data_IF_459779709518
#
_entry.id   IF_459779709518
#
_cell.length_a   1.000
_cell.length_b   1.000
_cell.length_c   1.000
_cell.angle_alpha   90.00
_cell.angle_beta   90.00
_cell.angle_gamma   90.00
#
_symmetry.space_group_name_H-M   'P 1'
#
loop_
_entity.id
_entity.type
_entity.pdbx_description
1 polymer ?
#
# COMPACT_ATOMS: atom_id res chain seq x y z
N UNK A 1 4.66 -3.65 -14.68
CA UNK A 1 5.63 -4.33 -14.17
C UNK A 1 5.47 -5.46 -14.19
N UNK A 2 6.30 -6.37 -14.47
CA UNK A 2 7.13 -7.62 -14.93
C UNK A 2 8.00 -8.46 -13.75
N UNK A 3 7.44 -9.13 -13.30
CA UNK A 3 8.35 -9.59 -11.86
C UNK A 3 8.82 -11.36 -12.48
N UNK A 4 9.86 -11.66 -12.65
CA UNK A 4 10.94 -12.93 -12.75
C UNK A 4 11.45 -13.28 -11.49
N UNK A 5 11.50 -14.95 -10.95
CA UNK A 5 12.34 -15.59 -9.96
C UNK A 5 13.37 -15.53 -10.36
N UNK A 6 14.02 -15.90 -9.04
CA UNK A 6 15.70 -16.21 -9.53
C UNK A 6 15.83 -17.71 -9.99
N UNK A 7 16.57 -17.63 -10.73
CA UNK A 7 16.86 -18.69 -11.65
C UNK A 7 16.24 -19.10 -13.07
N UNK A 8 15.44 -17.71 -13.51
CA UNK A 8 14.51 -17.68 -14.44
C UNK A 8 15.52 -17.06 -15.20
N UNK A 9 15.36 -17.12 -16.89
CA UNK A 9 16.20 -17.01 -17.56
C UNK A 9 15.61 -15.46 -18.53
N UNK A 10 16.45 -14.37 -18.96
CA UNK A 10 15.99 -13.24 -19.33
C UNK A 10 15.35 -13.30 -20.51
N UNK A 11 14.11 -13.33 -21.13
CA UNK A 11 13.65 -13.30 -22.19
C UNK A 11 12.98 -12.07 -22.45
N UNK A 12 13.80 -11.52 -23.34
CA UNK A 12 13.79 -10.26 -23.92
C UNK A 12 11.89 -9.45 -24.27
N UNK A 13 11.67 -10.47 -25.15
CA UNK A 13 9.90 -10.66 -24.93
C UNK A 13 9.26 -10.00 -23.80
N UNK A 14 9.65 -10.03 -22.53
CA UNK A 14 8.48 -9.88 -21.72
C UNK A 14 9.41 -8.22 -20.96
N UNK A 15 10.43 -7.52 -21.63
CA UNK A 15 10.75 -6.29 -22.08
C UNK A 15 9.99 -5.42 -22.55
N UNK A 16 8.88 -6.34 -23.69
CA UNK A 16 7.48 -5.35 -24.16
C UNK A 16 7.01 -4.56 -23.42
N UNK A 17 6.35 -3.36 -23.26
CA UNK A 17 5.11 -2.81 -22.66
C UNK A 17 4.33 -3.13 -22.99
N UNK A 18 3.70 -3.32 -24.00
CA UNK A 18 2.29 -3.79 -24.95
C UNK A 18 2.23 -5.77 -24.31
N UNK A 19 3.04 -5.97 -23.65
CA UNK A 19 2.63 -7.53 -22.89
C UNK A 19 1.97 -7.42 -21.93
N UNK A 20 0.28 -7.35 -21.76
CA UNK A 20 -0.53 -7.55 -21.37
C UNK A 20 -0.96 -8.83 -20.85
N UNK A 21 -0.80 -9.66 -21.85
CA UNK A 21 -1.16 -11.27 -21.96
C UNK A 21 -0.38 -11.95 -21.64
N UNK A 22 -0.33 -11.87 -20.47
CA UNK A 22 1.11 -13.25 -20.09
C UNK A 22 0.39 -14.51 -20.29
N UNK A 23 -0.81 -14.66 -20.59
CA UNK A 23 -1.20 -16.21 -20.68
C UNK A 23 -1.22 -16.48 -22.32
N UNK A 24 -0.33 -15.98 -23.31
CA UNK A 24 0.07 -16.33 -24.43
C UNK A 24 0.66 -16.85 -24.60
N UNK A 25 2.06 -16.69 -23.54
CA UNK A 25 3.07 -17.61 -23.18
C UNK A 25 3.71 -18.25 -21.79
N UNK A 26 4.49 -18.91 -21.53
CA UNK A 26 5.13 -19.44 -20.61
C UNK A 26 4.95 -19.00 -19.01
N UNK A 27 3.62 -19.40 -18.49
CA UNK A 27 2.76 -18.67 -17.61
C UNK A 27 3.46 -19.15 -15.95
N UNK A 28 4.29 -19.91 -16.12
CA UNK A 28 5.27 -20.42 -15.38
C UNK A 28 6.22 -19.80 -14.62
N UNK A 29 6.61 -18.63 -15.23
CA UNK A 29 7.70 -17.37 -14.64
C UNK A 29 7.67 -16.07 -14.92
N UNK A 30 6.26 -15.96 -14.95
CA UNK A 30 6.33 -14.09 -15.05
C UNK A 30 4.71 -13.95 -14.22
N UNK A 31 4.91 -13.18 -13.46
CA UNK A 31 4.03 -12.28 -12.80
C UNK A 31 4.13 -11.00 -13.71
N UNK A 32 3.09 -10.29 -14.02
CA UNK A 32 2.50 -9.26 -14.57
C UNK A 32 1.46 -8.33 -14.03
N UNK A 33 1.37 -6.72 -13.51
CA UNK A 33 0.90 -6.18 -13.57
C UNK A 33 0.61 -4.83 -14.31
N UNK A 34 -0.71 -4.62 -14.70
CA UNK A 34 -0.81 -3.97 -16.20
C UNK A 34 -1.71 -2.35 -14.83
N UNK A 35 -1.23 -1.14 -14.83
CA UNK A 35 -1.78 -0.30 -14.24
C UNK A 35 -1.97 1.25 -14.79
N UNK A 36 -2.96 1.79 -14.19
CA UNK A 36 -3.46 2.99 -15.17
C UNK A 36 -3.83 3.75 -14.00
N UNK A 37 -2.50 5.33 -13.87
CA UNK A 37 -2.92 5.99 -12.84
C UNK A 37 -3.15 7.86 -14.06
N UNK A 38 -4.24 8.60 -13.47
CA UNK A 38 -4.54 9.82 -13.39
C UNK A 38 -4.07 10.76 -12.66
N UNK A 39 -4.11 11.94 -13.18
CA UNK A 39 -3.65 12.91 -12.11
C UNK A 39 -5.29 14.44 -12.87
N UNK A 40 -5.73 15.04 -12.04
CA UNK A 40 -6.88 15.94 -12.67
C UNK A 40 -6.54 16.72 -12.03
N UNK A 41 -6.76 18.29 -12.34
CA UNK A 41 -6.42 19.56 -11.63
C UNK A 41 -7.95 19.81 -11.85
N UNK A 42 -8.97 19.78 -10.96
CA UNK A 42 -10.34 20.07 -11.24
C UNK A 42 -10.23 21.60 -10.78
N UNK A 43 -9.71 22.39 -9.90
CA UNK A 43 -9.57 23.97 -9.86
C UNK A 43 -8.03 24.10 -9.57
N UNK A 44 -7.97 25.22 -9.49
CA UNK A 44 -6.13 25.62 -9.35
C UNK A 44 -5.94 25.12 -8.33
N UNK A 45 -6.53 24.95 -6.59
CA UNK A 45 -6.33 24.33 -5.83
C UNK A 45 -6.79 23.15 -5.52
N UNK A 46 -7.68 22.61 -6.40
CA UNK A 46 -8.10 21.21 -5.92
C UNK A 46 -7.86 20.38 -6.77
N UNK A 47 -7.02 18.98 -6.95
CA UNK A 47 -6.68 18.05 -7.33
C UNK A 47 -7.26 16.62 -6.92
N UNK A 48 -7.90 15.79 -8.17
CA UNK A 48 -7.46 14.30 -7.95
C UNK A 48 -6.80 13.35 -8.63
N UNK A 49 -6.24 12.85 -7.61
CA UNK A 49 -5.40 11.82 -8.39
C UNK A 49 -6.20 10.30 -7.89
N UNK A 50 -6.05 9.18 -9.40
CA UNK A 50 -6.55 8.13 -8.88
C UNK A 50 -5.76 7.13 -9.64
N UNK A 51 -5.40 5.78 -9.27
CA UNK A 51 -4.39 4.34 -9.56
C UNK A 51 -5.54 3.32 -9.57
N UNK A 52 -5.38 2.70 -11.14
CA UNK A 52 -6.32 1.21 -10.61
C UNK A 52 -4.69 0.63 -11.18
N UNK A 53 -5.13 -0.87 -10.59
CA UNK A 53 -4.04 -2.04 -10.68
C UNK A 53 -4.58 -3.12 -11.09
N UNK A 54 -4.21 -4.36 -11.95
CA UNK A 54 -4.93 -5.76 -12.53
C UNK A 54 -3.57 -6.11 -12.86
N UNK A 55 -3.80 -7.38 -11.85
CA UNK A 55 -3.09 -8.58 -11.68
C UNK A 55 -3.45 -9.43 -12.75
N UNK A 56 -5.14 -10.11 -12.15
CA UNK A 56 -5.56 -11.03 -12.72
C UNK A 56 -7.05 -10.37 -12.50
N UNK A 57 -7.63 -10.48 -14.31
CA UNK A 57 -8.85 -10.12 -14.46
C UNK A 57 -9.57 -11.66 -15.28
N UNK A 58 -10.75 -12.10 -14.89
CA UNK A 58 -11.69 -13.07 -15.40
C UNK A 58 -12.55 -12.55 -16.12
N UNK A 59 -12.89 -12.98 -17.66
CA UNK A 59 -13.97 -13.01 -18.11
C UNK A 59 -14.97 -13.33 -17.73
N UNK A 60 -16.64 -13.24 -17.91
CA UNK A 60 -17.56 -13.81 -17.55
C UNK A 60 -18.00 -15.28 -18.22
N UNK A 61 -16.79 -15.34 -19.47
CA UNK A 61 -17.21 -16.62 -20.01
C UNK A 61 -16.23 -17.74 -19.88
N UNK A 62 -15.27 -17.45 -18.85
CA UNK A 62 -14.10 -18.05 -18.50
C UNK A 62 -14.99 -19.07 -17.22
N UNK A 63 -14.10 -20.29 -17.20
CA UNK A 63 -14.43 -20.98 -15.80
C UNK A 63 -13.96 -20.77 -14.50
N UNK A 64 -14.82 -20.37 -13.81
CA UNK A 64 -14.51 -19.31 -12.64
C UNK A 64 -14.03 -20.01 -11.68
N UNK A 65 -12.13 -20.40 -11.75
CA UNK A 65 -11.36 -20.95 -10.71
C UNK A 65 -10.89 -19.87 -10.14
N UNK A 66 -10.43 -18.75 -11.28
CA UNK A 66 -9.58 -17.72 -10.77
C UNK A 66 -10.08 -16.42 -9.57
N UNK A 67 -9.75 -16.20 -8.90
CA UNK A 67 -9.98 -14.78 -8.31
C UNK A 67 -9.64 -13.38 -8.93
N UNK A 68 -10.17 -12.67 -9.15
CA UNK A 68 -9.88 -11.07 -9.69
C UNK A 68 -9.40 -10.36 -8.95
N UNK A 69 -7.55 -10.45 -9.11
CA UNK A 69 -7.15 -9.37 -8.59
C UNK A 69 -7.07 -7.92 -9.37
N UNK A 70 -7.62 -7.14 -8.55
CA UNK A 70 -7.46 -5.75 -8.96
C UNK A 70 -7.20 -5.16 -7.44
N UNK A 71 -6.60 -3.86 -7.28
CA UNK A 71 -6.24 -2.78 -6.66
C UNK A 71 -6.89 -1.33 -7.26
N UNK A 72 -7.40 -0.50 -6.35
CA UNK A 72 -7.82 1.00 -6.78
C UNK A 72 -7.16 2.00 -5.61
N UNK A 73 -7.03 3.43 -5.73
CA UNK A 73 -6.92 4.00 -5.21
C UNK A 73 -7.06 5.51 -5.78
N UNK A 74 -7.90 6.71 -4.81
CA UNK A 74 -8.29 7.66 -4.84
C UNK A 74 -7.60 8.51 -3.72
N UNK A 75 -7.28 9.75 -4.53
CA UNK A 75 -6.89 10.74 -3.19
C UNK A 75 -7.61 12.39 -3.76
N UNK A 76 -8.04 12.78 -3.49
CA UNK A 76 -8.95 14.30 -3.62
C UNK A 76 -7.55 15.28 -2.28
N UNK A 77 -7.15 15.91 -3.10
CA UNK A 77 -6.17 17.01 -1.77
C UNK A 77 -6.59 18.66 -2.80
N UNK A 78 -6.78 19.21 -1.41
CA UNK A 78 -7.29 20.89 -1.51
C UNK A 78 -6.08 21.76 -0.63
N UNK A 79 -5.40 22.64 -0.97
CA UNK A 79 -4.82 23.43 -0.82
C UNK A 79 -5.08 25.17 -0.94
N UNK A 80 -5.31 25.82 -0.10
CA UNK A 80 -4.78 27.79 0.15
C UNK A 80 -4.29 27.71 1.09
N UNK A 81 -4.33 29.44 0.79
CA UNK A 81 -3.30 30.34 1.35
C UNK A 81 -3.99 30.67 2.68
N UNK A 82 -3.71 30.68 3.92
CA UNK A 82 -3.76 31.45 5.16
C UNK A 82 -3.19 31.87 6.13
N UNK A 83 -2.37 32.73 6.31
CA UNK A 83 -1.24 33.11 6.99
C UNK A 83 0.13 31.61 6.70
N UNK A 84 0.15 31.34 5.96
CA UNK A 84 0.86 30.14 5.79
C UNK A 84 0.11 29.13 4.64
N UNK A 85 0.50 28.01 3.99
CA UNK A 85 -0.16 27.30 2.91
C UNK A 85 -0.41 26.39 3.92
N UNK A 86 -1.72 25.50 3.61
CA UNK A 86 -2.26 24.69 3.57
C UNK A 86 -2.75 23.71 2.88
N UNK A 87 -2.57 22.45 3.19
CA UNK A 87 -3.02 21.40 2.48
C UNK A 87 -3.96 20.47 2.66
N UNK A 88 -5.00 20.06 2.46
CA UNK A 88 -5.96 18.91 3.19
C UNK A 88 -5.82 17.97 2.27
N UNK A 89 -5.65 16.61 2.38
CA UNK A 89 -5.99 15.40 1.32
C UNK A 89 -6.93 14.06 1.97
N UNK A 90 -7.58 13.54 1.23
CA UNK A 90 -8.39 12.78 2.02
C UNK A 90 -8.14 11.32 0.73
N UNK A 91 -7.83 10.22 1.21
CA UNK A 91 -6.70 8.87 0.46
C UNK A 91 -8.05 7.80 0.36
N UNK A 92 -9.11 6.78 -0.09
CA UNK A 92 -8.93 5.49 0.14
C UNK A 92 -8.66 4.66 -1.13
N UNK A 93 -7.66 3.48 -0.57
CA UNK A 93 -7.40 2.87 -1.41
C UNK A 93 -7.75 1.19 -1.25
N UNK A 94 -7.77 0.54 -1.72
CA UNK A 94 -8.31 -1.11 -2.10
C UNK A 94 -7.51 -2.13 -2.37
N UNK A 95 -7.43 -3.14 -2.17
CA UNK A 95 -6.21 -4.26 -2.82
C UNK A 95 -7.41 -5.52 -2.73
N UNK A 96 -7.40 -6.10 -3.64
CA UNK A 96 -7.92 -7.65 -3.78
C UNK A 96 -7.39 -8.33 -2.32
N UNK A 97 -7.51 -9.91 -2.18
CA UNK A 97 -7.14 -10.89 -1.63
C UNK A 97 -5.92 -11.61 -2.11
N UNK A 98 -6.22 -11.49 -3.70
CA UNK A 98 -5.49 -12.01 -4.39
C UNK A 98 -4.32 -11.27 -5.50
N UNK A 99 -4.29 -9.70 -5.28
CA UNK A 99 -3.35 -8.87 -5.37
C UNK A 99 -2.27 -9.01 -5.41
N UNK A 100 -1.25 -9.13 -6.34
CA UNK A 100 -0.06 -9.73 -6.03
C UNK A 100 0.78 -10.50 -5.41
N UNK A 101 -0.33 -11.71 -5.80
CA UNK A 101 0.10 -12.82 -5.49
C UNK A 101 -0.06 -14.07 -6.58
N UNK A 102 0.86 -14.60 -7.13
CA UNK A 102 0.64 -15.64 -8.01
C UNK A 102 1.79 -17.07 -7.77
N UNK A 103 1.28 -18.15 -7.72
CA UNK A 103 2.23 -19.38 -7.44
C UNK A 103 3.78 -19.03 -7.65
N UNK A 104 4.41 -18.80 -7.01
CA UNK A 104 5.78 -19.27 -6.60
C UNK A 104 6.55 -17.40 -7.43
N UNK A 105 5.85 -16.89 -7.67
CA UNK A 105 5.90 -15.11 -8.51
C UNK A 105 5.22 -14.37 -8.03
N UNK A 106 5.43 -14.42 -6.86
CA UNK A 106 4.67 -13.02 -5.92
C UNK A 106 5.19 -11.84 -5.91
N UNK A 107 4.51 -10.46 -6.21
CA UNK A 107 5.02 -9.15 -6.32
C UNK A 107 5.77 -8.91 -4.86
N UNK A 108 7.03 -9.50 -4.60
CA UNK A 108 7.53 -9.12 -3.13
C UNK A 108 8.84 -8.76 -3.36
N UNK A 109 9.63 -8.17 -2.54
CA UNK A 109 10.95 -8.25 -2.52
C UNK A 109 11.40 -8.83 -1.33
N UNK A 110 12.03 -10.03 -1.30
CA UNK A 110 12.81 -10.68 -0.13
C UNK A 110 14.40 -10.48 0.30
N UNK A 111 14.59 -10.09 1.19
CA UNK A 111 16.19 -9.96 1.25
C UNK A 111 16.32 -10.66 2.43
N UNK A 112 17.06 -11.71 1.43
CA UNK A 112 17.96 -12.76 2.90
C UNK A 112 19.23 -12.04 3.42
N UNK A 113 19.22 -12.60 4.64
CA UNK A 113 20.66 -12.46 5.28
C UNK A 113 21.45 -13.73 5.39
N UNK A 114 22.57 -13.60 4.96
CA UNK A 114 23.64 -15.02 4.61
C UNK A 114 23.70 -15.74 5.65
N UNK A 115 22.92 -15.76 6.47
CA UNK A 115 22.56 -17.14 7.48
C UNK A 115 21.31 -18.12 7.05
N UNK A 116 21.34 -19.21 6.52
CA UNK A 116 20.35 -20.21 6.84
C UNK A 116 19.26 -19.74 6.03
N UNK A 117 19.22 -18.53 4.89
CA UNK A 117 18.09 -18.34 3.55
C UNK A 117 16.92 -17.94 4.35
N UNK A 118 16.52 -17.52 5.59
CA UNK A 118 15.34 -17.28 6.34
C UNK A 118 15.84 -15.93 5.50
N UNK A 119 14.18 -15.04 4.87
CA UNK A 119 14.24 -13.67 4.23
C UNK A 119 14.19 -12.91 5.70
N UNK A 120 14.75 -11.55 5.94
CA UNK A 120 14.52 -10.68 6.72
C UNK A 120 14.40 -9.63 6.84
N UNK A 121 14.06 -9.12 5.30
CA UNK A 121 12.91 -8.38 4.71
C UNK A 121 12.15 -9.04 3.77
N UNK A 122 10.96 -8.80 3.72
CA UNK A 122 9.61 -9.17 3.07
C UNK A 122 8.74 -7.40 3.20
N UNK A 123 8.62 -6.96 1.88
CA UNK A 123 7.95 -6.07 1.25
C UNK A 123 7.27 -6.01 0.08
N UNK A 124 6.05 -5.63 -0.36
CA UNK A 124 5.16 -5.99 -1.26
C UNK A 124 5.87 -4.87 -2.31
N UNK A 125 6.22 -5.32 -3.75
CA UNK A 125 6.44 -4.46 -4.86
C UNK A 125 5.17 -3.86 -5.35
N UNK A 126 4.96 -2.68 -4.85
CA UNK A 126 3.11 -1.70 -5.13
C UNK A 126 2.50 -1.21 -3.90
N UNK A 127 1.82 -1.44 -3.70
CA UNK A 127 1.01 -0.36 -2.87
C UNK A 127 1.23 -1.19 -1.12
N UNK A 128 1.50 -0.22 -0.37
CA UNK A 128 2.91 -0.50 0.77
C UNK A 128 1.97 -1.44 1.91
N UNK A 129 0.78 -1.58 1.71
CA UNK A 129 -0.30 -2.41 2.78
C UNK A 129 -0.58 -3.81 1.90
N UNK A 130 -0.39 -3.79 0.88
CA UNK A 130 -0.09 -5.09 -0.04
C UNK A 130 -1.52 -5.77 -0.41
N UNK A 131 -1.71 -6.97 -0.61
CA UNK A 131 -2.95 -7.35 -0.96
C UNK A 131 -4.21 -7.23 0.41
N UNK A 132 -4.91 -7.60 -0.38
CA UNK A 132 -6.28 -8.11 1.10
C UNK A 132 -6.74 -6.87 1.56
N UNK A 133 -6.53 -5.61 1.67
CA UNK A 133 -6.19 -4.31 2.46
C UNK A 133 -8.01 -3.33 1.72
N UNK A 134 -7.58 -2.42 2.75
CA UNK A 134 -8.83 -1.12 2.95
C UNK A 134 -8.21 -0.23 3.81
N UNK A 135 -7.28 0.92 3.16
CA UNK A 135 -7.25 2.24 3.38
C UNK A 135 -8.13 3.34 3.38
N UNK A 136 -8.02 4.09 4.62
CA UNK A 136 -8.76 5.61 4.57
C UNK A 136 -7.48 6.41 4.89
N UNK A 137 -7.14 7.54 4.42
CA UNK A 137 -6.08 8.12 5.32
C UNK A 137 -6.78 9.61 5.23
N UNK A 138 -6.16 10.61 5.93
CA UNK A 138 -6.86 11.79 5.97
C UNK A 138 -5.21 12.74 6.09
N UNK A 139 -5.20 13.48 5.63
CA UNK A 139 -3.38 14.42 6.16
C UNK A 139 -4.48 16.11 6.41
N UNK A 140 -3.36 16.84 7.13
CA UNK A 140 -3.54 18.52 7.01
C UNK A 140 -2.13 18.90 7.28
N UNK A 141 -1.54 19.65 6.40
CA UNK A 141 -0.23 20.15 6.15
C UNK A 141 -0.67 21.36 6.12
N UNK A 142 0.82 21.96 7.06
CA UNK A 142 0.71 23.25 6.94
C UNK A 142 2.46 23.81 6.94
N UNK A 143 2.49 24.81 5.90
CA UNK A 143 3.50 25.39 6.13
C UNK A 143 3.43 27.01 6.09
N UNK A 144 4.32 27.49 7.36
CA UNK A 144 4.32 29.00 7.02
C UNK A 144 5.48 29.74 6.00
N UNK A 145 6.06 29.47 4.92
CA UNK A 145 7.07 29.43 4.18
C UNK A 145 8.34 29.89 4.82
N UNK A 146 8.51 29.64 5.82
CA UNK A 146 9.87 30.45 6.83
C UNK A 146 10.31 29.24 7.15
N UNK A 147 9.43 29.30 8.76
CA UNK A 147 10.36 28.32 9.57
C UNK A 147 9.86 27.09 10.20
N UNK A 148 8.62 26.72 10.19
CA UNK A 148 7.97 25.82 10.91
C UNK A 148 6.89 24.90 9.45
N UNK A 149 6.58 23.71 9.76
CA UNK A 149 6.05 22.78 9.00
C UNK A 149 5.31 21.64 9.94
N UNK A 150 3.92 21.41 10.02
CA UNK A 150 3.52 20.73 10.35
C UNK A 150 2.73 19.15 9.66
N UNK A 151 2.66 18.49 10.35
CA UNK A 151 1.81 17.33 9.30
C UNK A 151 0.89 16.47 10.38
N UNK A 152 -0.56 17.03 10.29
CA UNK A 152 -1.28 15.92 11.03
C UNK A 152 -2.11 14.58 10.23
N UNK A 153 -1.83 13.75 10.22
CA UNK A 153 -2.00 12.48 9.74
C UNK A 153 -3.09 11.86 10.55
N UNK A 154 -4.33 10.64 9.77
CA UNK A 154 -4.83 10.11 10.57
C UNK A 154 -4.75 8.63 8.82
N UNK A 155 -4.63 7.52 9.20
CA UNK A 155 -4.62 6.27 8.57
C UNK A 155 -5.29 4.99 9.49
N UNK A 156 -6.41 4.68 8.62
CA UNK A 156 -7.28 3.49 9.40
C UNK A 156 -6.76 2.58 8.14
N UNK A 157 -6.02 1.60 8.55
CA UNK A 157 -5.76 0.21 7.27
C UNK A 157 -6.54 -0.47 7.72
N UNK A 158 -7.45 -1.42 7.24
CA UNK A 158 -8.28 -2.80 7.78
C UNK A 158 -7.23 -3.94 6.51
N UNK A 159 -7.12 -4.97 7.20
CA UNK A 159 -6.04 -6.21 6.62
C UNK A 159 -7.44 -7.14 6.93
N UNK A 160 -7.32 -8.25 5.81
CA UNK A 160 -7.93 -9.17 5.65
C UNK A 160 -7.03 -10.43 6.49
N UNK A 161 -7.46 -11.54 5.74
CA UNK A 161 -6.86 -12.70 6.19
C UNK A 161 -5.62 -13.16 5.71
N UNK A 162 -5.90 -12.51 4.05
CA UNK A 162 -4.60 -12.78 2.85
C UNK A 162 -3.52 -11.67 3.32
N UNK A 163 -2.15 -12.47 3.66
CA UNK A 163 -0.80 -11.60 3.42
C UNK A 163 0.32 -12.34 2.79
N UNK A 164 1.32 -11.63 2.94
CA UNK A 164 2.13 -12.38 2.25
C UNK A 164 2.85 -13.73 3.23
N UNK A 165 2.52 -13.56 4.14
CA UNK A 165 2.85 -14.79 4.77
C UNK A 165 1.71 -15.78 4.79
N UNK A 166 0.49 -15.59 4.01
CA UNK A 166 -0.04 -16.75 3.93
C UNK A 166 -0.07 -17.72 2.42
N UNK A 167 0.27 -18.63 2.82
CA UNK A 167 0.66 -19.63 2.35
C UNK A 167 0.20 -19.67 0.76
N UNK A 168 0.61 -20.29 -0.48
CA UNK A 168 -0.33 -20.70 -1.35
C UNK A 168 -0.63 -22.05 -1.44
N UNK A 169 -1.71 -21.98 -1.84
CA UNK A 169 -2.48 -23.76 -1.78
C UNK A 169 -1.69 -24.84 -2.50
N UNK A 170 -1.81 -25.85 -2.09
CA UNK A 170 -0.87 -26.49 -2.93
C UNK A 170 -1.55 -27.86 -4.07
N UNK A 171 -2.17 -26.56 -5.10
CA UNK A 171 -3.07 -27.03 -6.29
C UNK A 171 -1.84 -26.27 -6.94
N UNK A 172 -0.82 -25.69 -7.03
CA UNK A 172 -0.54 -24.86 -8.16
C UNK A 172 -1.45 -24.00 -9.04
N UNK A 173 -2.15 -23.51 -8.29
CA UNK A 173 -2.89 -21.99 -8.69
C UNK A 173 -3.44 -21.27 -7.91
N UNK A 174 -3.42 -19.45 -8.43
CA UNK A 174 -3.86 -18.29 -7.78
C UNK A 174 -5.29 -18.82 -6.92
N UNK A 175 -5.68 -20.25 -7.15
CA UNK A 175 -7.47 -20.43 -6.86
C UNK A 175 -7.30 -20.71 -5.69
N UNK A 176 -7.15 -19.67 -4.78
CA UNK A 176 -8.10 -20.10 -3.58
C UNK A 176 -9.39 -20.10 -3.38
N UNK A 177 -10.48 -20.82 -4.01
CA UNK A 177 -11.83 -20.44 -4.32
C UNK A 177 -12.08 -20.02 -2.58
N UNK A 178 -12.04 -20.24 -1.81
CA UNK A 178 -11.92 -19.66 -0.42
C UNK A 178 -11.71 -18.86 -0.17
N UNK A 179 -10.99 -17.60 -1.04
CA UNK A 179 -10.41 -16.21 -0.93
C UNK A 179 -11.28 -15.56 -2.14
N UNK A 180 -12.12 -15.59 -1.81
CA UNK A 180 -13.12 -14.82 -3.39
C UNK A 180 -13.79 -13.72 -2.28
N UNK A 181 -13.94 -12.29 -2.88
CA UNK A 181 -14.70 -11.29 -2.49
C UNK A 181 -14.09 -10.22 -2.36
N UNK A 182 -14.80 -8.88 -1.51
CA UNK A 182 -13.97 -7.70 -1.20
C UNK A 182 -13.37 -7.84 -0.05
N UNK A 183 -11.79 -6.92 -0.24
CA UNK A 183 -11.44 -7.06 0.68
C UNK A 183 -11.94 -6.15 1.84
N UNK A 184 -11.69 -6.43 3.07
CA UNK A 184 -10.75 -7.25 3.69
C UNK A 184 -11.57 -8.86 3.90
N UNK A 185 -10.80 -9.68 3.47
CA UNK A 185 -11.42 -11.08 3.29
C UNK A 185 -11.56 -12.36 4.70
N UNK A 186 -11.94 -13.23 4.58
CA UNK A 186 -12.21 -13.71 5.39
C UNK A 186 -13.17 -13.11 7.25
N UNK A 187 -13.38 -14.22 7.85
CA UNK A 187 -14.14 -14.03 9.04
C UNK A 187 -13.43 -12.46 10.01
N UNK A 188 -12.52 -12.71 9.74
CA UNK A 188 -11.64 -11.68 11.18
C UNK A 188 -10.64 -11.07 10.49
N UNK A 189 -10.88 -9.60 10.51
CA UNK A 189 -10.24 -8.23 10.16
C UNK A 189 -9.36 -7.81 11.30
N UNK A 190 -7.97 -7.54 10.84
CA UNK A 190 -7.18 -6.64 11.66
C UNK A 190 -7.74 -5.23 11.32
N UNK A 191 -7.34 -4.09 12.23
CA UNK A 191 -8.01 -2.96 11.93
C UNK A 191 -6.49 -2.15 12.37
N UNK A 192 -6.04 -1.22 12.26
CA UNK A 192 -4.99 -0.38 12.91
C UNK A 192 -5.43 0.71 12.54
N UNK A 193 -5.59 1.62 13.46
CA UNK A 193 -5.62 3.41 13.68
C UNK A 193 -4.05 3.72 13.67
N UNK A 194 -3.71 4.97 13.02
CA UNK A 194 -2.60 5.60 13.08
C UNK A 194 -3.16 7.21 13.23
N UNK A 195 -2.62 7.94 14.33
CA UNK A 195 -2.79 9.41 14.47
C UNK A 195 -1.52 9.94 14.76
N UNK A 196 -1.03 10.66 13.69
CA UNK A 196 0.26 10.95 14.04
C UNK A 196 0.78 12.73 13.41
N UNK A 197 1.02 13.33 14.40
CA UNK A 197 1.15 14.76 14.39
C UNK A 197 2.96 14.75 13.87
N UNK A 198 3.62 15.36 12.79
CA UNK A 198 4.65 15.67 12.90
C UNK A 198 5.26 17.15 12.80
N UNK A 199 6.08 17.73 13.17
CA UNK A 199 6.64 19.09 13.35
C UNK A 199 7.93 19.21 12.93
N UNK A 200 8.37 20.33 11.64
CA UNK A 200 9.67 20.55 11.96
C UNK A 200 9.92 21.88 11.81
N UNK A 201 11.04 21.97 12.51
CA UNK A 201 10.97 23.77 12.50
C UNK A 201 12.65 24.02 12.56
N UNK A 202 12.31 25.38 11.82
CA UNK A 202 14.15 25.93 11.78
C UNK A 202 14.14 27.40 12.23
N UNK A 203 15.19 27.35 13.21
CA UNK A 203 15.41 28.58 13.46
C UNK A 203 16.05 29.66 12.82
N UNK A 204 15.25 30.65 12.52
CA UNK A 204 15.40 32.30 11.62
C UNK A 204 17.13 32.36 11.85
N UNK A 205 17.72 32.01 13.15
CA UNK A 205 19.05 32.79 13.70
C UNK A 205 20.01 31.47 13.03
N UNK A 206 19.38 30.45 12.82
CA UNK A 206 20.50 29.30 12.10
C UNK A 206 19.73 28.62 10.70
N UNK A 207 19.46 28.94 9.78
CA UNK A 207 19.11 28.31 8.43
C UNK A 207 19.13 26.87 8.16
N UNK A 208 20.77 26.85 8.73
CA UNK A 208 21.01 25.29 8.46
C UNK A 208 21.04 24.69 9.63
N UNK A 209 19.63 24.93 10.49
CA UNK A 209 19.63 23.62 11.72
C UNK A 209 18.10 23.23 11.80
N UNK A 210 17.99 21.90 11.36
CA UNK A 210 16.14 22.15 11.98
C UNK A 210 15.99 21.06 13.20
N UNK A 211 15.08 21.46 13.26
CA UNK A 211 14.03 20.46 14.35
C UNK A 211 12.93 19.54 13.89
N UNK A 212 13.30 18.05 13.75
CA UNK A 212 11.99 17.55 13.29
C UNK A 212 11.43 16.92 14.91
N UNK A 213 10.50 16.37 15.02
CA UNK A 213 9.41 16.07 16.21
C UNK A 213 8.19 15.42 15.63
N UNK A 214 7.92 14.10 16.07
CA UNK A 214 6.50 12.97 15.63
C UNK A 214 6.27 12.67 16.64
N UNK A 215 4.75 12.30 17.15
CA UNK A 215 4.04 11.55 18.03
C UNK A 215 3.06 11.24 17.08
N UNK A 216 2.84 9.65 17.49
CA UNK A 216 2.48 8.99 16.97
C UNK A 216 1.45 7.76 18.08
N UNK A 217 0.13 7.74 17.73
CA UNK A 217 -0.77 7.20 19.03
C UNK A 217 -0.91 6.22 17.64
N UNK A 218 -0.97 4.71 17.99
CA UNK A 218 -0.92 3.00 17.41
C UNK A 218 -2.72 2.52 18.31
N UNK A 219 -3.85 2.09 17.50
CA UNK A 219 -4.74 2.03 17.99
C UNK A 219 -4.63 0.37 17.09
N UNK A 220 -4.59 -0.98 17.53
CA UNK A 220 -5.43 -1.71 16.77
C UNK A 220 -5.96 -2.83 17.64
N UNK A 221 -6.80 -3.20 16.90
CA UNK A 221 -7.96 -4.51 17.15
C UNK A 221 -8.03 -5.28 16.43
N UNK A 222 -8.78 -6.48 16.54
CA UNK A 222 -9.09 -7.47 15.53
C UNK A 222 -10.28 -7.83 15.84
N UNK A 223 -11.36 -8.17 14.95
CA UNK A 223 -12.63 -8.01 15.06
C UNK A 223 -13.25 -9.20 14.20
N UNK A 224 -14.54 -9.77 14.38
CA UNK A 224 -15.10 -10.80 13.72
C UNK A 224 -16.22 -9.92 12.73
N UNK A 225 -16.04 -9.70 11.64
CA UNK A 225 -17.36 -8.89 10.43
C UNK A 225 -18.72 -9.29 10.97
N UNK A 226 -19.20 -10.50 10.93
CA UNK A 226 -20.76 -10.46 11.11
C UNK A 226 -20.80 -9.88 12.48
N UNK A 227 -20.41 -9.97 13.60
CA UNK A 227 -20.61 -9.69 14.92
C UNK A 227 -20.45 -8.13 15.16
N UNK A 228 -18.99 -7.38 14.68
CA UNK A 228 -18.36 -6.44 15.40
C UNK A 228 -17.69 -6.80 16.54
N UNK A 229 -18.10 -7.76 16.81
CA UNK A 229 -17.49 -8.54 18.42
C UNK A 229 -15.46 -8.35 18.03
N UNK A 230 -14.94 -7.20 18.93
CA UNK A 230 -13.45 -7.18 18.93
C UNK A 230 -13.16 -7.99 19.66
N UNK A 231 -11.77 -8.74 20.15
CA UNK A 231 -11.09 -9.22 20.94
C UNK A 231 -9.75 -8.70 20.67
N UNK A 232 -8.62 -8.18 21.60
CA UNK A 232 -7.81 -7.27 21.70
C UNK A 232 -7.58 -5.96 21.34
N UNK A 233 -7.68 -5.36 22.17
CA UNK A 233 -7.63 -3.80 22.05
C UNK A 233 -6.38 -3.53 22.16
N UNK A 234 -5.34 -2.90 21.77
CA UNK A 234 -3.90 -2.43 21.83
C UNK A 234 -3.74 -0.85 21.94
N UNK A 235 -3.22 -0.32 22.18
CA UNK A 235 -2.57 1.20 21.87
C UNK A 235 -1.29 1.56 22.74
N UNK A 236 -0.60 2.00 21.70
CA UNK A 236 0.69 2.68 22.00
C UNK A 236 1.20 4.08 21.85
N UNK A 237 1.95 4.23 22.11
CA UNK A 237 2.58 5.82 21.68
C UNK A 237 3.94 5.67 20.79
N UNK A 238 4.41 6.17 19.83
CA UNK A 238 5.79 6.69 19.82
C UNK A 238 6.22 7.97 19.63
N UNK A 239 7.36 8.41 20.12
CA UNK A 239 7.91 9.80 19.98
C UNK A 239 8.93 9.60 19.31
N UNK A 240 9.24 10.36 18.34
CA UNK A 240 10.37 10.46 17.43
C UNK A 240 10.82 11.65 17.92
N UNK A 241 12.20 12.46 17.78
CA UNK A 241 13.21 13.78 17.49
C UNK A 241 14.47 13.46 16.58
N UNK A 242 14.83 15.31 15.95
CA UNK A 242 15.31 14.82 15.56
C UNK A 242 16.04 15.80 14.79
N UNK A 243 17.59 15.93 15.12
CA UNK A 243 18.04 17.61 14.88
C UNK A 243 18.77 17.31 13.43
N UNK A 244 18.57 18.11 12.43
CA UNK A 244 19.96 18.12 11.59
C UNK A 244 20.60 19.24 11.00
N UNK A 245 22.26 19.30 11.05
CA UNK A 245 22.89 20.26 10.45
C UNK A 245 23.51 20.12 9.05
N UNK A 246 22.88 21.25 8.64
CA UNK A 246 23.41 20.90 7.16
C UNK A 246 24.68 21.88 6.99
N UNK A 247 25.79 21.57 6.27
CA UNK A 247 27.34 22.35 6.19
C UNK A 247 27.32 22.83 4.83
#
# INVERSE_FOLDING_TARGET
ENVMYEGGSLILAYLDPTYIYHNLYDSDHLNAIASLEADIAILPSLSLHGQFALDQFQLPNETSTIANALAGLVNLSYSWEQKGFWTASAEFAATDPTMYRREGIDFLVARGLHNNGNPVLIDYLGYQYGSDSQVFALSLAYDNLTNLKLLLSTTLHRQGEVTYLTSHSSGGNTQEPDIKGPSPSGPQVKETLVVSLKGTYTPSWKENLSFTGQLDWIGKRTYTKATKAGSDHQSDFQLSLGCSLTF
#
